data_IF_082480553728
#
_entry.id   IF_082480553728
#
_cell.length_a   1.000
_cell.length_b   1.000
_cell.length_c   1.000
_cell.angle_alpha   90.00
_cell.angle_beta   90.00
_cell.angle_gamma   90.00
#
_symmetry.space_group_name_H-M   'P 1'
#
loop_
_entity.id
_entity.type
_entity.pdbx_description
1 polymer ?
#
# COMPACT_ATOMS: atom_id res chain seq x y z
N UNK A 1 26.31 23.89 11.56
CA UNK A 1 25.79 23.78 10.39
C UNK A 1 24.30 23.16 10.37
N UNK A 2 23.30 23.24 11.39
CA UNK A 2 22.12 22.70 12.37
C UNK A 2 21.44 22.54 11.36
N UNK A 3 20.90 21.34 11.52
CA UNK A 3 19.72 20.31 11.06
C UNK A 3 19.08 21.13 10.67
N UNK A 4 18.31 21.81 10.06
CA UNK A 4 17.11 22.07 9.71
C UNK A 4 15.62 20.98 9.17
N UNK A 5 15.71 20.31 10.28
CA UNK A 5 14.52 19.18 9.78
C UNK A 5 13.26 20.14 9.30
N UNK A 6 13.32 19.59 8.08
CA UNK A 6 12.13 20.83 7.04
C UNK A 6 10.90 20.21 7.83
N UNK A 7 10.31 21.58 8.11
CA UNK A 7 8.84 21.57 8.86
C UNK A 7 7.87 20.86 8.21
N UNK A 8 8.49 20.51 6.65
CA UNK A 8 7.14 20.32 6.31
C UNK A 8 7.69 18.15 6.38
N UNK A 9 9.08 17.76 7.14
CA UNK A 9 8.87 16.33 7.77
C UNK A 9 8.05 16.23 8.95
N UNK A 10 7.95 17.04 9.75
CA UNK A 10 7.75 17.33 11.26
C UNK A 10 6.21 17.28 10.78
N UNK A 11 5.60 18.04 10.14
CA UNK A 11 4.00 18.34 9.90
C UNK A 11 3.19 16.67 8.96
N UNK A 12 4.25 16.32 8.76
CA UNK A 12 3.66 14.77 7.68
C UNK A 12 3.97 13.59 9.15
N UNK A 13 4.96 13.70 10.06
CA UNK A 13 5.23 12.72 10.64
C UNK A 13 3.76 12.74 11.69
N UNK A 14 3.78 14.45 12.08
CA UNK A 14 2.77 14.50 13.10
C UNK A 14 1.24 13.99 13.02
N UNK A 15 1.23 14.06 11.17
CA UNK A 15 -0.44 13.78 10.94
C UNK A 15 -0.44 12.82 11.37
N UNK A 16 0.59 11.82 10.36
CA UNK A 16 0.74 10.46 10.47
C UNK A 16 0.49 9.36 11.91
N UNK A 17 1.41 9.72 12.44
CA UNK A 17 0.95 9.88 14.24
C UNK A 17 -0.12 9.58 14.79
N UNK A 18 -1.07 11.13 14.30
CA UNK A 18 -2.50 11.51 14.99
C UNK A 18 -3.26 10.71 14.09
N UNK A 19 -2.91 10.16 12.59
CA UNK A 19 -4.06 9.68 12.17
C UNK A 19 -3.68 7.99 12.37
N UNK A 20 -2.63 7.08 12.57
CA UNK A 20 -2.95 5.94 13.69
C UNK A 20 -3.32 6.07 14.56
N UNK A 21 -3.50 6.98 15.48
CA UNK A 21 -4.31 6.85 16.66
C UNK A 21 -5.81 7.00 16.77
N UNK A 22 -6.35 7.79 15.90
CA UNK A 22 -7.54 8.01 15.23
C UNK A 22 -7.65 6.79 14.77
N UNK A 23 -7.26 6.08 13.80
CA UNK A 23 -7.80 4.85 13.55
C UNK A 23 -7.89 3.86 14.26
N UNK A 24 -7.01 3.92 15.64
CA UNK A 24 -7.35 2.74 16.74
C UNK A 24 -8.39 3.12 17.52
N UNK A 25 -8.58 4.91 17.77
CA UNK A 25 -10.08 5.03 18.50
C UNK A 25 -10.78 6.12 17.58
N UNK A 26 -11.84 4.59 17.13
CA UNK A 26 -12.54 6.10 15.93
C UNK A 26 -13.79 6.89 16.61
N UNK A 27 -14.10 6.55 17.36
CA UNK A 27 -15.08 7.58 18.28
C UNK A 27 -14.29 8.71 18.66
N UNK A 28 -13.45 9.10 19.02
CA UNK A 28 -12.70 10.12 19.91
C UNK A 28 -13.04 11.23 19.54
N UNK A 29 -13.39 11.51 17.93
CA UNK A 29 -13.76 12.73 16.99
C UNK A 29 -12.64 13.39 16.28
N UNK A 30 -11.13 12.76 16.80
CA UNK A 30 -9.88 13.29 16.16
C UNK A 30 -9.88 13.15 14.56
N UNK A 31 -10.72 11.97 13.85
CA UNK A 31 -10.62 12.17 12.40
C UNK A 31 -11.19 13.21 11.91
N UNK A 32 -12.33 13.84 12.50
CA UNK A 32 -12.96 15.26 11.74
C UNK A 32 -11.70 16.82 11.69
N UNK A 33 -10.78 16.27 12.87
CA UNK A 33 -9.78 17.41 13.08
C UNK A 33 -8.46 17.66 11.52
N UNK A 34 -8.54 16.11 11.38
CA UNK A 34 -7.72 15.78 10.21
C UNK A 34 -7.45 15.90 8.83
N UNK A 35 -9.09 15.91 8.70
CA UNK A 35 -9.57 16.05 7.34
C UNK A 35 -9.55 17.41 6.74
N UNK A 36 -9.82 18.08 5.59
CA UNK A 36 -10.14 18.73 5.10
C UNK A 36 -11.52 19.05 4.86
N UNK A 37 -12.38 20.08 4.62
CA UNK A 37 -13.93 19.81 4.20
C UNK A 37 -14.03 19.47 2.99
N UNK A 38 -12.92 19.88 2.13
CA UNK A 38 -13.23 19.47 0.45
C UNK A 38 -11.59 18.46 0.37
N UNK A 39 -11.51 17.66 1.46
CA UNK A 39 -10.91 16.50 0.92
C UNK A 39 -11.24 14.80 0.47
N UNK A 40 -10.22 14.42 -0.26
CA UNK A 40 -10.29 13.31 -1.03
C UNK A 40 -9.11 12.04 -0.56
N UNK A 41 -10.09 10.97 -0.54
CA UNK A 41 -9.71 10.13 -0.37
C UNK A 41 -9.46 8.53 -1.06
N UNK A 42 -8.68 8.27 -1.85
CA UNK A 42 -8.42 7.23 -3.08
C UNK A 42 -7.70 6.28 -1.98
N UNK A 43 -8.56 4.96 -2.15
CA UNK A 43 -8.29 3.69 -2.24
C UNK A 43 -7.93 2.76 -2.88
N UNK A 44 -6.37 2.19 -3.16
CA UNK A 44 -6.43 1.27 -4.02
C UNK A 44 -5.75 -0.13 -3.11
N UNK A 45 -7.24 -0.83 -3.07
CA UNK A 45 -7.28 -2.03 -2.40
C UNK A 45 -6.70 -2.50 -0.81
N UNK A 46 -6.17 -1.32 -0.65
CA UNK A 46 -5.53 -1.20 0.71
C UNK A 46 -6.24 -1.23 2.06
N UNK A 47 -7.66 -0.47 2.24
CA UNK A 47 -8.76 -1.15 2.94
C UNK A 47 -9.87 -1.55 2.95
N UNK A 48 -10.36 -0.90 1.52
CA UNK A 48 -11.23 -1.72 1.01
C UNK A 48 -11.66 -2.68 0.04
N UNK A 49 -10.59 -3.42 -0.35
CA UNK A 49 -10.22 -4.08 -1.36
C UNK A 49 -11.29 -3.71 -2.99
N UNK A 50 -11.21 -2.71 -2.70
CA UNK A 50 -12.20 -1.88 -3.97
C UNK A 50 -10.87 -0.38 -4.63
N UNK A 51 -11.08 0.02 -6.02
CA UNK A 51 -10.22 0.59 -6.36
C UNK A 51 -11.59 1.85 -5.99
N UNK A 52 -11.56 2.58 -5.15
CA UNK A 52 -12.57 3.87 -5.10
C UNK A 52 -11.79 4.93 -4.78
N UNK A 53 -12.70 5.87 -4.90
CA UNK A 53 -12.28 7.37 -4.30
C UNK A 53 -13.38 8.40 -3.60
N UNK A 54 -13.45 8.71 -2.65
CA UNK A 54 -14.01 9.22 -1.83
C UNK A 54 -14.22 10.56 -1.66
N UNK A 55 -15.15 11.61 -1.68
CA UNK A 55 -15.26 12.82 -2.10
C UNK A 55 -15.91 13.23 -0.80
N UNK A 56 -15.23 14.47 -0.45
CA UNK A 56 -15.60 15.00 0.79
C UNK A 56 -15.01 14.42 2.36
N UNK A 57 -14.98 15.38 3.51
CA UNK A 57 -14.71 14.74 5.16
C UNK A 57 -15.72 13.57 5.39
N UNK A 58 -17.06 14.20 4.94
CA UNK A 58 -17.93 13.49 5.96
C UNK A 58 -18.33 12.18 5.30
N UNK A 59 -17.83 12.16 3.90
CA UNK A 59 -17.65 10.82 3.63
C UNK A 59 -17.08 10.04 3.63
N UNK A 60 -15.47 10.40 3.82
CA UNK A 60 -14.20 9.34 4.49
C UNK A 60 -14.43 9.21 5.66
N UNK A 61 -14.73 10.40 6.94
CA UNK A 61 -15.12 9.83 8.05
C UNK A 61 -16.64 8.31 8.51
N UNK A 62 -17.85 8.36 7.62
CA UNK A 62 -18.28 7.64 7.72
C UNK A 62 -17.56 5.88 7.13
N UNK A 63 -16.56 6.55 5.99
CA UNK A 63 -16.41 4.70 5.61
C UNK A 63 -14.99 4.49 6.11
N UNK A 64 -14.31 5.34 6.38
CA UNK A 64 -13.12 4.80 6.94
C UNK A 64 -12.55 4.61 8.57
N UNK A 65 -13.44 4.68 9.32
CA UNK A 65 -13.30 3.95 10.52
C UNK A 65 -14.17 1.93 10.35
N UNK A 66 -14.97 2.79 9.37
CA UNK A 66 -15.72 1.01 9.19
C UNK A 66 -14.74 -0.31 8.70
N UNK A 67 -14.04 0.33 7.66
CA UNK A 67 -12.57 -0.32 6.99
C UNK A 67 -11.39 -0.24 7.82
N UNK A 68 -11.20 0.37 8.15
CA UNK A 68 -10.15 0.27 9.40
C UNK A 68 -9.77 -0.49 10.08
N UNK A 69 -11.22 -1.29 10.95
CA UNK A 69 -11.44 -2.21 11.80
C UNK A 69 -11.41 -3.32 11.08
N UNK A 70 -11.53 -3.74 9.89
CA UNK A 70 -11.27 -4.70 9.61
C UNK A 70 -10.12 -4.68 8.38
N UNK A 71 -9.42 -3.69 8.45
CA UNK A 71 -8.03 -3.81 7.41
C UNK A 71 -7.12 -3.93 8.76
N UNK A 72 -7.42 -2.97 9.99
CA UNK A 72 -6.54 -3.27 11.14
C UNK A 72 -5.00 -2.27 10.04
N UNK A 73 -5.00 -0.95 9.92
CA UNK A 73 -3.79 -0.02 9.01
C UNK A 73 -3.25 0.37 10.64
N UNK A 74 -1.59 0.35 10.30
CA UNK A 74 -0.92 0.56 11.48
C UNK A 74 0.70 0.88 10.95
N UNK A 75 1.70 0.98 11.73
CA UNK A 75 3.18 1.10 11.73
C UNK A 75 2.85 2.32 10.27
N UNK A 76 2.54 3.39 10.34
CA UNK A 76 2.31 4.54 9.45
C UNK A 76 3.76 5.67 9.70
N UNK A 77 4.72 5.55 8.69
CA UNK A 77 6.02 6.45 8.55
C UNK A 77 6.24 6.69 7.00
N UNK A 78 6.51 7.87 7.32
CA UNK A 78 7.34 8.29 6.14
C UNK A 78 8.53 7.47 5.20
N UNK A 79 8.19 7.09 4.47
CA UNK A 79 9.08 6.63 3.31
C UNK A 79 10.82 6.69 2.91
N UNK A 80 11.19 6.47 3.31
CA UNK A 80 13.06 6.84 3.50
C UNK A 80 13.86 6.85 2.41
N UNK A 81 13.24 5.97 1.83
CA UNK A 81 13.52 5.16 0.46
C UNK A 81 12.83 5.99 -0.55
N UNK A 82 12.02 7.31 -0.34
CA UNK A 82 11.23 8.07 -1.54
C UNK A 82 11.36 9.35 -1.04
N UNK A 83 10.63 10.34 -1.85
CA UNK A 83 11.38 11.94 -1.80
C UNK A 83 10.84 12.21 -0.63
N UNK A 84 11.54 12.97 0.18
CA UNK A 84 11.02 13.22 1.88
C UNK A 84 9.72 14.27 1.43
N UNK A 85 9.20 14.64 2.48
CA UNK A 85 8.43 15.81 2.34
C UNK A 85 8.77 16.75 2.13
N UNK A 86 7.62 17.35 1.17
CA UNK A 86 8.09 18.89 0.12
C UNK A 86 7.07 19.17 0.21
N UNK A 87 7.38 21.28 0.46
CA UNK A 87 5.94 22.08 -0.25
C UNK A 87 6.19 22.21 -1.77
N UNK A 88 4.64 21.98 -2.32
CA UNK A 88 4.75 21.44 -3.68
C UNK A 88 3.37 22.32 -4.02
N UNK A 89 3.40 22.67 -5.27
CA UNK A 89 2.59 23.24 -5.67
C UNK A 89 1.19 22.37 -6.60
N UNK A 90 -0.03 22.20 -6.70
CA UNK A 90 -0.93 21.37 -6.71
C UNK A 90 -2.25 22.02 -7.24
N UNK A 91 -2.45 21.89 -8.06
CA UNK A 91 -3.84 22.54 -8.89
C UNK A 91 -3.92 23.81 -8.24
N UNK A 92 -3.16 24.72 -8.44
CA UNK A 92 -3.17 26.24 -7.62
C UNK A 92 -2.97 26.14 -6.44
N UNK A 93 -3.23 24.95 -5.86
CA UNK A 93 -2.74 24.68 -3.89
C UNK A 93 -1.47 24.63 -3.63
N UNK A 94 -0.99 25.40 -2.61
CA UNK A 94 0.53 25.31 -1.93
C UNK A 94 0.06 24.07 -1.13
N UNK A 95 0.94 22.70 -1.22
CA UNK A 95 0.79 21.68 0.03
C UNK A 95 1.69 21.52 0.64
N UNK A 96 1.92 20.76 1.91
CA UNK A 96 3.26 19.85 1.71
C UNK A 96 2.65 17.91 1.59
N UNK A 97 3.62 17.59 0.30
CA UNK A 97 3.39 16.24 0.16
C UNK A 97 4.57 15.45 0.49
N UNK A 98 3.74 14.39 1.09
CA UNK A 98 4.85 13.01 1.32
C UNK A 98 4.13 11.68 1.08
N UNK A 99 5.09 11.03 0.84
CA UNK A 99 5.18 9.68 0.98
C UNK A 99 5.16 8.86 2.11
N UNK A 100 4.37 7.96 2.50
CA UNK A 100 4.48 7.24 3.50
C UNK A 100 4.47 5.35 3.57
N UNK A 101 4.54 5.10 4.11
CA UNK A 101 4.13 3.60 4.62
C UNK A 101 3.07 2.78 5.50
N UNK A 102 2.87 2.24 5.30
CA UNK A 102 1.74 1.39 6.34
C UNK A 102 1.72 -0.01 5.89
N UNK A 103 1.01 -0.61 7.21
CA UNK A 103 1.05 -2.32 6.70
C UNK A 103 -0.58 -2.42 7.47
N UNK A 104 -1.19 -3.30 6.74
CA UNK A 104 -2.30 -3.89 7.43
C UNK A 104 -2.45 -5.40 7.97
N UNK A 105 -3.57 -5.63 8.46
CA UNK A 105 -3.55 -7.35 8.75
C UNK A 105 -3.00 -8.25 7.44
N UNK A 106 -3.05 -8.46 6.68
CA UNK A 106 -2.89 -9.12 5.86
C UNK A 106 -1.66 -8.33 4.34
N UNK A 107 -1.70 -7.24 4.39
CA UNK A 107 -0.66 -6.42 3.13
C UNK A 107 0.02 -5.91 3.82
N UNK A 108 1.48 -5.12 3.35
CA UNK A 108 1.97 -3.68 3.12
C UNK A 108 1.82 -3.09 2.31
N UNK A 109 1.35 -1.53 2.47
CA UNK A 109 1.00 -0.57 1.40
C UNK A 109 1.96 0.66 1.71
N UNK A 110 0.88 1.35 0.38
CA UNK A 110 1.97 2.95 0.75
C UNK A 110 1.13 4.09 0.45
N UNK A 111 1.07 5.26 0.80
CA UNK A 111 0.37 6.40 0.58
C UNK A 111 1.01 7.39 0.11
N UNK A 112 0.13 8.52 -0.32
CA UNK A 112 0.48 10.25 -0.54
C UNK A 112 -0.52 10.93 0.22
N UNK A 113 -0.17 11.38 1.36
CA UNK A 113 -0.63 12.58 1.60
C UNK A 113 -0.14 13.77 1.14
N UNK A 114 -1.24 15.16 1.27
CA UNK A 114 -1.27 16.36 0.80
C UNK A 114 -1.79 17.46 2.00
N UNK A 115 -1.36 17.89 2.53
CA UNK A 115 -1.80 18.71 3.65
C UNK A 115 -2.12 20.14 3.14
N UNK A 116 -2.86 21.06 3.75
CA UNK A 116 -3.11 22.37 3.31
C UNK A 116 -3.29 22.50 4.82
N UNK A 117 -3.69 24.23 4.76
CA UNK A 117 -3.60 24.92 5.76
C UNK A 117 -5.21 24.79 5.91
N UNK A 118 -6.16 24.54 6.84
CA UNK A 118 -7.68 25.30 7.37
C UNK A 118 -7.69 26.43 7.45
N UNK A 119 -7.82 27.37 7.56
CA UNK A 119 -8.11 28.85 7.48
C UNK A 119 -9.62 29.17 8.16
N UNK A 120 -10.30 28.01 8.82
CA UNK A 120 -11.79 27.98 9.61
C UNK A 120 -10.68 27.36 11.14
N UNK A 121 -9.84 26.93 10.99
CA UNK A 121 -9.09 26.23 11.68
C UNK A 121 -8.17 26.25 12.31
N UNK A 122 -7.31 27.91 12.05
CA UNK A 122 -6.39 28.73 12.33
C UNK A 122 -5.54 28.15 11.45
N UNK A 123 -5.37 28.06 10.58
CA UNK A 123 -4.40 27.62 9.61
C UNK A 123 -3.97 26.48 10.09
N UNK A 124 -4.25 25.36 10.59
CA UNK A 124 -4.00 23.50 11.00
C UNK A 124 -3.56 23.18 9.74
N UNK A 125 -2.85 22.36 9.88
CA UNK A 125 -3.05 21.65 8.43
C UNK A 125 -3.56 20.01 8.46
N UNK A 126 -4.37 20.10 7.37
CA UNK A 126 -5.38 18.79 6.92
C UNK A 126 -5.18 18.53 6.13
N UNK A 127 -5.80 16.93 6.01
CA UNK A 127 -5.33 16.39 4.96
C UNK A 127 -6.35 16.39 3.45
N UNK A 128 -5.79 17.45 2.57
CA UNK A 128 -6.56 17.49 1.37
C UNK A 128 -6.96 16.14 0.38
N UNK A 129 -5.63 15.74 0.28
CA UNK A 129 -6.00 14.27 -0.64
C UNK A 129 -5.29 13.35 0.24
N UNK A 130 -5.80 12.07 0.12
CA UNK A 130 -5.05 10.61 0.81
C UNK A 130 -5.20 9.69 0.07
N UNK A 131 -4.28 9.00 -0.32
CA UNK A 131 -3.98 7.85 -1.40
C UNK A 131 -3.33 6.50 -0.32
N UNK A 132 -4.22 5.57 -0.34
CA UNK A 132 -3.72 4.39 0.23
C UNK A 132 -3.65 3.35 -1.15
N UNK A 133 -2.67 2.80 -0.99
CA UNK A 133 -2.23 1.75 -2.08
C UNK A 133 -1.45 0.37 -1.37
N UNK A 134 -2.25 -0.70 -1.92
CA UNK A 134 -1.59 -1.86 -1.31
C UNK A 134 -0.98 -2.58 -2.06
N UNK A 135 0.31 -2.65 -1.80
CA UNK A 135 1.95 -3.00 -2.55
C UNK A 135 1.79 -4.61 -2.92
N UNK A 136 1.74 -5.02 -1.10
CA UNK A 136 1.83 -6.29 -1.48
C UNK A 136 1.54 -7.24 -0.55
N UNK A 137 0.98 -8.58 -0.63
CA UNK A 137 0.28 -9.46 0.57
C UNK A 137 1.63 -9.94 1.35
N UNK A 138 1.40 -9.88 2.36
CA UNK A 138 2.26 -10.77 3.59
C UNK A 138 1.85 -12.14 3.29
N UNK A 139 3.29 -12.84 2.96
CA UNK A 139 3.01 -14.22 2.52
C UNK A 139 3.03 -14.71 1.52
N UNK A 140 3.37 -13.65 0.25
CA UNK A 140 3.01 -13.46 -1.11
C UNK A 140 4.14 -12.83 -1.45
N UNK A 141 4.97 -12.09 -0.72
CA UNK A 141 6.14 -10.92 -1.35
C UNK A 141 6.58 -11.46 -3.29
N UNK A 142 6.89 -10.48 -3.56
CA UNK A 142 7.20 -10.64 -5.26
C UNK A 142 8.63 -11.35 -5.00
N UNK A 143 9.26 -12.56 -5.83
CA UNK A 143 10.32 -13.42 -5.26
C UNK A 143 11.30 -12.13 -6.67
N UNK A 144 11.52 -10.81 -6.29
CA UNK A 144 12.22 -10.15 -7.10
C UNK A 144 13.34 -9.90 -6.62
N UNK A 145 14.21 -8.93 -6.79
CA UNK A 145 15.17 -8.35 -6.24
C UNK A 145 16.07 -9.01 -5.36
N UNK A 146 16.07 -8.57 -3.94
CA UNK A 146 16.48 -9.55 -2.71
C UNK A 146 16.00 -10.75 -2.58
N UNK A 147 14.71 -10.84 -2.77
CA UNK A 147 13.69 -12.32 -2.70
C UNK A 147 13.91 -13.25 -3.92
N UNK A 148 14.83 -12.99 -4.74
CA UNK A 148 14.96 -13.86 -5.89
C UNK A 148 15.49 -14.86 -5.77
N UNK A 149 14.72 -16.22 -5.75
CA UNK A 149 15.32 -17.56 -6.09
C UNK A 149 17.19 -17.25 -5.85
N UNK A 150 18.02 -18.13 -5.59
CA UNK A 150 19.34 -17.69 -5.80
C UNK A 150 20.03 -19.29 -5.64
N UNK A 151 21.49 -19.38 -6.10
CA UNK A 151 21.88 -20.96 -6.52
C UNK A 151 21.52 -21.98 -5.32
N UNK A 152 21.33 -21.43 -3.99
CA UNK A 152 21.18 -22.39 -3.40
C UNK A 152 19.72 -22.83 -3.08
N UNK A 153 19.02 -22.50 -3.84
CA UNK A 153 17.51 -22.50 -3.99
C UNK A 153 16.90 -24.20 -5.40
N UNK A 154 18.44 -23.81 -6.11
CA UNK A 154 18.57 -25.21 -6.95
C UNK A 154 18.68 -25.98 -6.59
N UNK A 155 18.31 -27.13 -6.93
CA UNK A 155 19.38 -29.10 -6.57
C UNK A 155 20.32 -28.53 -7.47
N UNK A 156 21.36 -29.15 -6.77
CA UNK A 156 22.66 -29.71 -7.47
C UNK A 156 22.42 -31.39 -7.79
N UNK A 157 21.29 -32.27 -7.46
CA UNK A 157 21.77 -33.66 -7.99
C UNK A 157 21.39 -33.92 -9.04
N UNK A 158 22.53 -34.43 -9.69
CA UNK A 158 22.56 -34.83 -11.02
C UNK A 158 21.70 -36.11 -11.62
N UNK A 159 21.52 -36.74 -10.29
CA UNK A 159 20.80 -38.44 -10.39
C UNK A 159 19.51 -37.74 -10.33
N UNK A 160 18.63 -36.95 -9.65
CA UNK A 160 17.59 -37.26 -9.55
C UNK A 160 16.59 -36.47 -10.98
N UNK A 161 15.56 -36.35 -11.12
CA UNK A 161 14.53 -35.75 -11.86
C UNK A 161 15.84 -35.17 -12.56
N UNK A 162 15.53 -34.64 -14.34
CA UNK A 162 15.66 -33.84 -15.15
C UNK A 162 14.97 -32.55 -14.88
N UNK A 163 14.82 -31.46 -15.63
CA UNK A 163 14.03 -30.52 -15.70
C UNK A 163 12.62 -30.58 -16.02
N UNK A 164 12.47 -32.01 -17.15
CA UNK A 164 11.68 -32.02 -18.09
C UNK A 164 10.91 -32.92 -17.38
N UNK A 165 10.73 -33.58 -16.56
CA UNK A 165 10.44 -34.39 -15.28
C UNK A 165 9.52 -33.66 -14.28
N UNK A 166 10.24 -32.82 -13.63
CA UNK A 166 9.98 -31.69 -12.63
C UNK A 166 8.91 -31.05 -13.56
N UNK A 167 8.37 -30.50 -14.58
CA UNK A 167 8.13 -29.40 -14.83
C UNK A 167 6.60 -30.87 -15.83
N UNK A 168 6.87 -31.65 -16.15
CA UNK A 168 5.95 -32.54 -16.37
C UNK A 168 5.05 -32.87 -15.23
N UNK A 169 5.88 -33.63 -14.13
CA UNK A 169 5.24 -33.47 -12.97
C UNK A 169 4.35 -32.13 -12.29
N UNK A 170 4.83 -31.09 -12.65
CA UNK A 170 4.00 -30.05 -11.65
C UNK A 170 2.88 -29.48 -12.68
N UNK A 171 3.05 -29.92 -14.40
CA UNK A 171 2.26 -29.64 -15.12
C UNK A 171 0.90 -30.60 -14.86
N UNK A 172 1.27 -31.99 -14.60
CA UNK A 172 -0.03 -32.97 -14.36
C UNK A 172 -0.60 -32.51 -13.55
N UNK A 173 -0.84 -31.70 -12.34
CA UNK A 173 -1.82 -31.55 -11.55
C UNK A 173 -2.35 -32.78 -10.85
N UNK A 174 -1.53 -33.78 -10.34
CA UNK A 174 -1.95 -35.17 -9.98
C UNK A 174 -2.31 -35.31 -8.60
N UNK A 175 -1.96 -34.20 -7.85
CA UNK A 175 -1.61 -34.33 -6.44
C UNK A 175 -2.28 -32.61 -6.01
N UNK A 176 -2.74 -32.53 -6.56
CA UNK A 176 -3.51 -31.01 -6.47
C UNK A 176 -4.58 -30.31 -7.45
N UNK A 177 -5.22 -29.22 -6.90
CA UNK A 177 -5.87 -28.41 -7.62
C UNK A 177 -5.00 -27.14 -7.89
N UNK A 178 -5.08 -26.65 -9.37
CA UNK A 178 -4.36 -25.40 -9.65
C UNK A 178 -5.39 -24.43 -8.99
N UNK A 179 -4.22 -23.07 -7.30
CA UNK A 179 -5.07 -22.55 -7.32
C UNK A 179 -5.70 -21.29 -8.59
N UNK A 180 -5.29 -21.22 -9.30
CA UNK A 180 -5.41 -20.04 -10.51
C UNK A 180 -5.09 -20.88 -11.83
N UNK A 181 -6.48 -21.04 -12.13
CA UNK A 181 -6.57 -21.12 -13.53
C UNK A 181 -6.83 -20.13 -14.99
N UNK A 182 -5.66 -19.91 -15.66
CA UNK A 182 -5.44 -19.09 -16.67
C UNK A 182 -5.83 -19.45 -17.71
N UNK A 183 -7.18 -19.28 -18.29
CA UNK A 183 -7.63 -19.32 -20.01
C UNK A 183 -6.82 -18.58 -20.94
N UNK A 184 -6.43 -19.26 -21.68
CA UNK A 184 -5.79 -18.31 -22.44
C UNK A 184 -4.25 -17.82 -22.70
N UNK A 185 -3.92 -18.46 -24.00
CA UNK A 185 -1.87 -18.47 -23.70
C UNK A 185 -1.67 -17.32 -24.73
N UNK A 186 -2.26 -15.89 -24.94
CA UNK A 186 -1.91 -14.62 -25.23
C UNK A 186 -1.29 -13.73 -24.25
N UNK A 187 -0.86 -12.17 -24.54
CA UNK A 187 -0.38 -11.63 -23.92
C UNK A 187 -0.45 -11.40 -22.12
N UNK A 188 -1.76 -11.27 -22.24
CA UNK A 188 -2.21 -10.98 -21.02
C UNK A 188 -2.53 -11.93 -20.11
N UNK A 189 -2.50 -13.91 -20.70
CA UNK A 189 -2.35 -14.75 -19.87
C UNK A 189 -1.12 -15.35 -19.77
N UNK A 190 -0.65 -14.32 -20.70
CA UNK A 190 1.34 -14.81 -20.52
C UNK A 190 1.62 -14.10 -19.12
N UNK A 191 1.19 -13.02 -19.34
CA UNK A 191 1.10 -11.78 -18.08
C UNK A 191 1.20 -11.82 -17.26
N UNK A 192 -0.32 -12.53 -16.85
CA UNK A 192 -1.13 -12.95 -15.73
C UNK A 192 0.06 -14.47 -14.89
N UNK A 193 0.36 -15.28 -15.61
CA UNK A 193 0.77 -16.65 -15.54
C UNK A 193 2.38 -16.34 -14.68
N UNK A 194 3.06 -15.37 -15.35
CA UNK A 194 4.49 -14.73 -14.99
C UNK A 194 4.05 -13.53 -13.76
N UNK A 195 3.10 -13.22 -13.66
CA UNK A 195 3.06 -12.60 -12.37
C UNK A 195 2.72 -13.24 -10.99
N UNK A 196 1.62 -14.53 -10.96
CA UNK A 196 1.36 -15.35 -10.45
C UNK A 196 2.84 -16.24 -10.10
N UNK A 197 3.27 -16.62 -10.76
CA UNK A 197 4.69 -17.25 -9.98
C UNK A 197 5.85 -16.04 -9.53
N UNK A 198 5.90 -14.84 -10.15
CA UNK A 198 6.48 -14.16 -9.16
C UNK A 198 6.13 -14.03 -8.20
N UNK A 199 4.52 -13.66 -7.23
CA UNK A 199 4.26 -14.13 -6.14
C UNK A 199 4.06 -15.84 -5.84
N UNK A 200 5.13 -16.45 -5.95
CA UNK A 200 4.61 -17.59 -5.71
C UNK A 200 3.53 -18.56 -5.69
N UNK A 201 2.50 -18.18 -6.67
CA UNK A 201 1.25 -18.82 -7.07
C UNK A 201 1.23 -19.47 -8.16
N UNK A 202 1.18 -20.80 -7.93
CA UNK A 202 1.37 -21.77 -9.17
C UNK A 202 0.25 -21.57 -10.16
N UNK A 203 0.07 -21.22 -11.03
CA UNK A 203 -1.18 -21.26 -12.13
C UNK A 203 -1.68 -22.76 -12.51
#
# INVERSE_FOLDING_TARGET
MLDRTDDSSVAADTWLAQFEEALGKPDDGLLTTLFHPDSYWRDVLALSWNIQTLNGRDAILKALPLLARSAKPGSFAIASDRAAPRKVMRAGTNAIEAIFRFETKVGRGSGIIRLIPDADDGNRLKAWTLLTELGELKGFEEQLGVNRPRGNAYSRDFRGPNWLDLRNTSASYADRDPTVLVIGGGQSGLSIAARLKQLNVTP
#
